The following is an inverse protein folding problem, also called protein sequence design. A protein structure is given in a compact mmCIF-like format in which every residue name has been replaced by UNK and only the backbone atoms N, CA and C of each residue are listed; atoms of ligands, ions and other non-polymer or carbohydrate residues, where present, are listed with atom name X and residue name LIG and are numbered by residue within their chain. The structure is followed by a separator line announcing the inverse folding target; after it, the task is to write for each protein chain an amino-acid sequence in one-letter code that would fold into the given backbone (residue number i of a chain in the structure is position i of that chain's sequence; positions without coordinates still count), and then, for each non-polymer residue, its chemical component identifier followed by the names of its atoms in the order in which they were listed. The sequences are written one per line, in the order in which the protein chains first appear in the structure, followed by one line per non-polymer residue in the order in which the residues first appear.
data_IF_056466784792
#
_entry.id   IF_056466784792
#
_cell.length_a   1.000
_cell.length_b   1.000
_cell.length_c   1.000
_cell.angle_alpha   90.00
_cell.angle_beta   90.00
_cell.angle_gamma   90.00
#
_symmetry.space_group_name_H-M   'P 1'
#
loop_
_entity.id
_entity.type
_entity.pdbx_description
1 polymer ?
#
# COMPACT_ATOMS: atom_id res chain seq x y z
N UNK A 1 -3.68 -8.69 -25.15
CA UNK A 1 -4.09 -8.44 -23.84
C UNK A 1 -2.74 -7.70 -23.38
N UNK A 2 -2.97 -6.31 -23.36
CA UNK A 2 -1.94 -5.69 -22.83
C UNK A 2 -1.78 -5.03 -20.98
N UNK A 3 -1.39 -6.27 -20.33
CA UNK A 3 -1.44 -6.11 -19.03
C UNK A 3 -1.13 -4.49 -18.53
N UNK A 4 -2.08 -3.70 -17.75
CA UNK A 4 -1.74 -2.54 -17.42
C UNK A 4 -0.64 -2.47 -16.62
N UNK A 5 0.47 -1.72 -16.92
CA UNK A 5 1.31 -1.88 -16.28
C UNK A 5 1.05 -0.36 -15.45
N UNK A 6 -0.06 0.02 -14.79
CA UNK A 6 -0.43 0.93 -13.69
C UNK A 6 -0.15 1.79 -12.19
N UNK A 7 1.05 0.23 -11.85
CA UNK A 7 1.96 0.47 -11.04
C UNK A 7 3.72 -0.01 -11.13
N UNK A 8 4.79 1.12 -11.42
CA UNK A 8 5.13 1.29 -10.53
C UNK A 8 5.80 2.55 -10.85
N UNK A 9 5.74 3.95 -10.65
CA UNK A 9 6.69 4.54 -10.14
C UNK A 9 6.33 5.19 -8.17
N UNK A 10 6.15 4.24 -7.91
CA UNK A 10 6.64 4.20 -5.94
C UNK A 10 7.76 5.15 -5.75
N UNK A 11 7.24 6.70 -6.00
CA UNK A 11 8.50 7.34 -5.39
C UNK A 11 8.49 7.29 -3.93
N UNK A 12 9.86 7.37 -3.42
CA UNK A 12 9.87 7.66 -1.97
C UNK A 12 8.89 9.03 -1.10
N UNK A 13 8.64 9.79 -2.08
CA UNK A 13 7.69 11.12 -1.88
C UNK A 13 6.34 10.60 -2.05
N UNK A 14 5.75 9.82 -2.81
CA UNK A 14 4.23 9.07 -2.77
C UNK A 14 4.22 8.14 -1.56
N UNK A 15 5.46 7.49 -0.68
CA UNK A 15 4.80 6.26 -0.01
C UNK A 15 5.26 7.35 1.55
N UNK A 16 5.64 8.14 1.17
CA UNK A 16 5.63 9.72 2.70
C UNK A 16 4.24 10.07 2.61
N UNK A 17 4.13 10.05 1.35
CA UNK A 17 2.40 11.45 1.39
C UNK A 17 1.23 10.67 1.60
N UNK A 18 1.11 8.47 1.45
CA UNK A 18 0.06 7.93 1.41
C UNK A 18 0.53 7.43 3.06
N UNK A 19 1.79 7.37 3.27
CA UNK A 19 1.86 7.07 5.29
C UNK A 19 0.69 8.13 6.03
N UNK A 20 1.14 9.52 5.93
CA UNK A 20 0.52 10.63 5.99
C UNK A 20 -0.74 10.65 5.98
N UNK A 21 -1.09 10.52 4.64
CA UNK A 21 -2.61 10.78 4.53
C UNK A 21 -3.13 9.69 5.11
N UNK A 22 -2.85 8.86 5.16
CA UNK A 22 -3.49 7.56 6.47
C UNK A 22 -3.94 7.96 7.73
N UNK A 23 -2.92 8.84 8.07
CA UNK A 23 -2.49 9.12 9.74
C UNK A 23 -3.64 10.26 9.69
N UNK A 24 -3.57 10.90 8.47
CA UNK A 24 -4.59 12.15 8.76
C UNK A 24 -6.05 11.76 9.09
N UNK A 25 -6.15 10.71 7.84
CA UNK A 25 -7.78 10.30 7.92
C UNK A 25 -7.83 9.30 9.01
N UNK A 26 -7.01 8.75 9.49
CA UNK A 26 -7.39 7.80 10.99
C UNK A 26 -7.57 9.12 12.01
N UNK A 27 -6.88 9.95 12.01
CA UNK A 27 -7.57 11.26 12.85
C UNK A 27 -8.73 12.09 12.93
N UNK A 28 -9.01 11.87 11.75
CA UNK A 28 -10.51 12.49 11.15
C UNK A 28 -11.82 11.69 11.68
N UNK A 29 -11.80 9.89 11.45
CA UNK A 29 -12.86 9.59 11.62
C UNK A 29 -12.60 8.78 13.32
N UNK A 30 -11.19 9.54 13.51
CA UNK A 30 -11.04 9.26 15.50
C UNK A 30 -11.59 10.01 16.35
N UNK A 31 -11.65 11.85 15.72
CA UNK A 31 -11.77 12.53 16.19
C UNK A 31 -13.27 13.58 16.04
N UNK A 32 -13.96 13.15 15.01
CA UNK A 32 -15.41 13.97 14.62
C UNK A 32 -16.68 12.34 14.63
N UNK A 33 -17.24 12.79 15.29
CA UNK A 33 -18.34 11.87 15.82
C UNK A 33 -19.12 11.74 14.95
N UNK A 34 -19.19 12.89 13.41
CA UNK A 34 -19.68 12.54 12.18
C UNK A 34 -19.35 11.08 11.54
N UNK A 35 -18.05 10.69 11.86
CA UNK A 35 -17.72 9.09 11.58
C UNK A 35 -19.08 8.18 11.64
N UNK A 36 -19.99 8.19 12.87
CA UNK A 36 -20.86 7.11 12.98
C UNK A 36 -21.21 7.06 11.75
N UNK A 37 -22.07 8.56 11.29
CA UNK A 37 -23.34 8.06 10.13
C UNK A 37 -22.56 8.25 8.94
N UNK A 38 -20.98 8.29 8.82
CA UNK A 38 -19.88 8.62 7.37
C UNK A 38 -19.85 9.52 6.89
N UNK A 39 -18.46 9.69 5.98
CA UNK A 39 -18.26 10.80 5.48
C UNK A 39 -18.55 10.65 4.08
N UNK A 40 -18.77 11.90 3.43
CA UNK A 40 -18.87 11.36 2.12
C UNK A 40 -16.96 11.82 1.69
N UNK A 41 -16.93 11.56 0.47
CA UNK A 41 -15.26 11.55 0.45
C UNK A 41 -14.72 13.39 0.01
N UNK A 42 -15.84 13.78 -0.12
CA UNK A 42 -15.65 15.26 -0.32
C UNK A 42 -15.38 15.77 0.87
N UNK A 43 -15.75 15.16 1.89
CA UNK A 43 -16.34 15.87 3.41
C UNK A 43 -14.98 15.24 4.06
N UNK A 44 -14.57 14.41 3.65
CA UNK A 44 -12.98 13.73 4.20
C UNK A 44 -11.82 14.45 3.37
N UNK A 45 -11.93 15.01 2.19
CA UNK A 45 -11.21 15.90 1.70
C UNK A 45 -10.93 17.21 2.44
N UNK A 46 -12.13 17.52 2.58
CA UNK A 46 -12.36 18.80 2.99
C UNK A 46 -11.67 19.18 4.51
N UNK A 47 -11.91 18.18 5.17
CA UNK A 47 -11.73 17.97 6.72
C UNK A 47 -9.97 17.79 6.60
N UNK A 48 -9.45 17.21 5.97
CA UNK A 48 -8.07 16.74 6.05
C UNK A 48 -7.16 17.83 5.20
N UNK A 49 -7.65 18.64 4.41
CA UNK A 49 -6.79 19.94 4.48
C UNK A 49 -6.98 21.35 5.25
N UNK A 50 -7.83 20.89 6.32
CA UNK A 50 -7.51 21.95 7.53
C UNK A 50 -6.44 21.45 8.92
N UNK A 51 -5.92 19.53 8.36
CA UNK A 51 -5.20 19.19 9.30
C UNK A 51 -3.61 19.59 8.91
N UNK A 52 -2.64 19.33 10.02
CA UNK A 52 -1.55 20.28 9.23
C UNK A 52 -1.00 18.99 9.51
N UNK A 53 0.25 18.59 7.95
CA UNK A 53 0.62 17.98 7.86
C UNK A 53 2.21 17.18 9.24
N UNK A 54 2.63 16.09 9.00
CA UNK A 54 3.64 15.96 10.16
C UNK A 54 4.85 16.48 9.41
N UNK A 55 5.81 16.55 10.73
CA UNK A 55 7.13 17.61 10.22
C UNK A 55 7.71 16.30 9.30
N UNK A 56 7.87 14.80 9.73
CA UNK A 56 8.66 14.27 8.95
C UNK A 56 8.39 14.53 7.32
N UNK A 57 6.84 14.37 6.87
CA UNK A 57 6.38 14.73 5.61
C UNK A 57 7.26 16.13 4.90
N UNK A 58 6.94 16.94 5.47
CA UNK A 58 7.76 18.08 4.96
C UNK A 58 9.19 17.96 4.97
N UNK A 59 9.65 17.63 5.80
CA UNK A 59 11.69 17.41 5.83
C UNK A 59 11.69 16.07 4.36
N UNK A 60 10.77 15.34 4.51
CA UNK A 60 11.02 14.00 3.22
C UNK A 60 10.46 15.32 1.78
N UNK A 61 9.42 16.44 1.99
CA UNK A 61 9.53 17.27 0.67
C UNK A 61 10.73 18.40 0.19
N UNK A 62 11.00 18.63 1.45
CA UNK A 62 12.06 19.50 1.39
C UNK A 62 13.48 19.07 0.76
N UNK A 63 13.53 17.36 1.29
CA UNK A 63 14.97 16.76 0.43
C UNK A 63 14.42 16.64 -1.13
N UNK A 64 13.31 15.58 -1.10
CA UNK A 64 12.93 15.88 -2.88
C UNK A 64 13.44 16.92 -3.73
N UNK A 65 13.21 17.66 -3.07
CA UNK A 65 13.32 19.52 -3.86
C UNK A 65 15.04 19.72 -3.97
N UNK A 66 15.55 18.99 -2.88
CA UNK A 66 16.83 19.84 -2.75
C UNK A 66 17.62 19.07 -3.50
N UNK A 67 17.14 17.73 -3.86
CA UNK A 67 18.12 16.92 -4.44
C UNK A 67 17.17 16.91 -6.29
N UNK A 68 16.34 17.77 -6.18
CA UNK A 68 15.86 17.80 -7.57
C UNK A 68 16.73 19.05 -8.22
N UNK A 69 17.84 19.81 -7.67
CA UNK A 69 18.58 21.27 -8.28
C UNK A 69 19.31 20.82 -9.88
N UNK A 70 19.22 19.64 -9.99
CA UNK A 70 19.18 19.97 -11.46
C UNK A 70 18.42 19.36 -12.42
N UNK A 71 18.00 20.79 -13.42
CA UNK A 71 17.12 20.94 -14.13
C UNK A 71 15.79 21.34 -14.10
N UNK A 72 15.69 22.70 -13.77
CA UNK A 72 14.42 23.59 -13.29
C UNK A 72 13.32 22.97 -14.87
N UNK A 73 12.55 22.33 -14.29
CA UNK A 73 10.67 22.58 -14.86
C UNK A 73 10.06 23.29 -14.04
N UNK A 74 9.91 24.84 -14.59
CA UNK A 74 9.66 25.66 -13.67
C UNK A 74 7.73 25.24 -13.68
N UNK A 75 7.48 25.54 -13.05
CA UNK A 75 5.91 24.59 -12.67
C UNK A 75 4.59 25.89 -12.90
N UNK A 76 5.14 26.61 -14.55
CA UNK A 76 4.48 27.59 -14.75
C UNK A 76 4.19 27.36 -16.14
N UNK A 77 5.10 26.28 -17.06
CA UNK A 77 5.11 26.12 -18.49
C UNK A 77 4.44 24.82 -18.30
N UNK A 78 3.38 24.82 -19.47
CA UNK A 78 2.41 23.63 -19.75
C UNK A 78 3.95 22.75 -20.84
N UNK A 79 4.62 22.50 -20.61
CA UNK A 79 5.42 21.62 -21.80
C UNK A 79 4.59 20.72 -22.15
N UNK A 80 4.48 20.90 -23.78
CA UNK A 80 3.42 19.74 -24.45
C UNK A 80 4.82 18.76 -24.85
N UNK A 81 4.67 17.75 -24.22
CA UNK A 81 5.33 16.63 -24.37
C UNK A 81 5.45 16.34 -25.87
N UNK A 82 6.45 15.70 -26.33
CA UNK A 82 6.21 16.37 -27.85
C UNK A 82 5.30 14.89 -28.66
N UNK A 83 4.87 14.29 -27.73
CA UNK A 83 3.53 13.10 -28.02
C UNK A 83 2.31 13.93 -28.41
N UNK A 84 2.42 15.41 -28.02
CA UNK A 84 1.24 16.19 -28.56
C UNK A 84 0.04 16.06 -26.91
N UNK A 85 0.37 15.12 -25.93
CA UNK A 85 -0.28 14.61 -24.83
C UNK A 85 -0.02 15.49 -24.02
N UNK A 86 -1.38 16.38 -23.78
CA UNK A 86 -1.68 17.61 -22.86
C UNK A 86 -0.81 16.93 -20.81
N UNK A 87 -0.07 17.28 -20.63
CA UNK A 87 0.43 17.36 -19.43
C UNK A 87 -1.03 17.42 -18.22
N UNK A 88 -1.51 16.76 -17.29
CA UNK A 88 -2.46 17.01 -16.24
C UNK A 88 -2.28 17.91 -15.59
N UNK A 89 -3.21 18.97 -15.24
CA UNK A 89 -3.00 20.40 -14.24
C UNK A 89 -2.07 19.93 -13.54
N UNK A 90 -1.29 20.56 -12.40
CA UNK A 90 -1.05 20.57 -11.48
C UNK A 90 -1.79 20.17 -10.45
N UNK A 91 -1.44 19.50 -9.01
CA UNK A 91 -2.72 19.23 -8.05
C UNK A 91 -2.81 20.34 -7.32
N UNK A 92 -3.92 20.58 -6.96
CA UNK A 92 -4.23 21.69 -6.16
C UNK A 92 -3.27 22.22 -4.97
N UNK A 93 -3.10 21.31 -3.67
CA UNK A 93 -2.42 21.61 -2.95
C UNK A 93 -1.33 20.51 -2.98
N UNK A 94 0.39 21.07 -3.60
CA UNK A 94 1.33 20.02 -3.90
C UNK A 94 1.93 19.68 -2.75
N UNK A 95 1.48 20.78 -1.22
CA UNK A 95 2.41 20.49 -0.28
C UNK A 95 2.00 19.47 0.81
N UNK A 96 0.52 19.67 0.43
CA UNK A 96 0.18 18.61 1.31
C UNK A 96 0.29 16.98 1.08
N UNK A 97 -0.26 16.05 1.93
CA UNK A 97 -0.28 14.45 1.82
C UNK A 97 -1.00 14.43 0.63
N UNK A 98 -2.32 14.45 1.36
CA UNK A 98 -3.40 14.83 0.13
C UNK A 98 -3.79 15.56 -1.08
N UNK A 99 -3.08 15.77 -1.99
CA UNK A 99 -2.94 16.57 -3.33
C UNK A 99 -4.41 16.90 -3.70
N UNK A 100 -4.79 15.75 -3.85
CA UNK A 100 -5.78 15.82 -4.78
C UNK A 100 -6.42 15.03 -4.13
N UNK A 101 -8.30 15.00 -4.80
CA UNK A 101 -9.55 14.01 -4.71
C UNK A 101 -9.48 12.86 -4.67
N UNK A 102 -8.48 12.82 -6.09
CA UNK A 102 -7.97 11.78 -6.98
C UNK A 102 -6.91 10.63 -6.66
N UNK A 103 -5.76 11.49 -5.75
CA UNK A 103 -5.48 10.90 -4.92
C UNK A 103 -5.61 10.04 -3.65
N UNK A 104 -6.38 10.72 -2.71
CA UNK A 104 -7.31 10.20 -1.82
C UNK A 104 -7.88 9.05 -2.14
N UNK A 105 -8.80 9.56 -3.06
CA UNK A 105 -9.44 8.06 -4.07
C UNK A 105 -8.78 6.66 -4.22
N UNK A 106 -7.55 7.00 -4.81
CA UNK A 106 -7.13 5.60 -5.81
C UNK A 106 -6.03 5.20 -4.85
N UNK A 107 -5.11 5.84 -3.96
CA UNK A 107 -3.93 5.88 -3.09
C UNK A 107 -4.38 5.12 -1.68
N UNK A 108 -5.45 6.16 -0.81
CA UNK A 108 -5.21 5.96 0.31
C UNK A 108 -6.81 5.48 0.35
N UNK A 109 -7.95 5.39 0.45
CA UNK A 109 -8.91 5.19 0.93
C UNK A 109 -9.18 3.87 0.48
N UNK A 110 -8.18 3.24 -0.88
CA UNK A 110 -8.27 1.76 -0.75
C UNK A 110 -8.06 0.70 0.10
N UNK A 111 -6.37 1.50 0.57
CA UNK A 111 -5.60 0.87 1.47
C UNK A 111 -6.41 0.82 2.39
N UNK A 112 -7.44 1.63 3.34
CA UNK A 112 -8.11 1.77 4.75
C UNK A 112 -9.43 1.09 4.53
N UNK A 113 -9.84 0.46 3.42
CA UNK A 113 -10.83 -0.12 2.81
C UNK A 113 -10.39 -1.72 3.21
N UNK A 114 -8.57 -2.16 2.78
CA UNK A 114 -8.46 -3.21 2.33
C UNK A 114 -7.96 -3.75 4.41
N UNK A 115 -7.91 -3.01 4.78
CA UNK A 115 -7.23 -2.78 6.39
C UNK A 115 -8.59 -2.89 7.17
N UNK A 116 -10.21 -3.23 6.51
CA UNK A 116 -11.18 -3.22 6.93
C UNK A 116 -11.30 -2.16 8.10
N UNK A 117 -10.71 -0.78 8.38
CA UNK A 117 -10.93 0.40 8.62
C UNK A 117 -12.03 0.75 8.34
N UNK A 118 -12.43 0.82 7.37
CA UNK A 118 -13.54 1.63 6.90
C UNK A 118 -14.30 0.37 6.00
N UNK A 119 -15.40 1.01 5.52
CA UNK A 119 -16.40 0.71 4.61
C UNK A 119 -16.86 1.19 3.70
N UNK A 120 -17.31 1.37 2.46
CA UNK A 120 -18.65 2.35 1.48
C UNK A 120 -19.83 1.66 2.01
N UNK A 121 -20.72 2.75 2.62
CA UNK A 121 -22.34 2.28 2.40
C UNK A 121 -22.90 3.16 2.09
N UNK A 122 -24.41 2.41 1.24
CA UNK A 122 -25.23 3.33 0.42
C UNK A 122 -25.96 4.10 1.95
N UNK A 123 -26.14 5.25 2.41
CA UNK A 123 -27.48 5.63 3.36
C UNK A 123 -27.80 6.70 2.90
N UNK A 124 -29.30 6.68 3.12
CA UNK A 124 -30.22 7.76 3.09
C UNK A 124 -29.98 9.05 3.80
N UNK A 125 -29.63 10.43 3.39
CA UNK A 125 -29.09 11.57 3.70
C UNK A 125 -30.11 12.64 3.30
N UNK A 126 -30.69 13.63 4.58
CA UNK A 126 -31.35 14.99 3.57
C UNK A 126 -29.75 15.76 3.59
N UNK A 127 -29.89 16.12 1.68
CA UNK A 127 -29.21 16.86 1.46
C UNK A 127 -28.44 18.03 2.29
N UNK A 128 -27.58 18.26 3.15
CA UNK A 128 -26.82 19.13 3.93
C UNK A 128 -26.27 20.21 2.36
N UNK A 129 -27.37 21.32 2.57
CA UNK A 129 -27.00 22.52 1.17
C UNK A 129 -25.81 23.23 2.21
N UNK A 130 -24.48 22.58 1.65
CA UNK A 130 -23.04 23.49 2.01
C UNK A 130 -23.47 25.03 1.37
N UNK A 131 -24.52 25.68 1.97
CA UNK A 131 -24.38 26.72 1.84
C UNK A 131 -22.47 27.67 1.61
N UNK A 132 -21.71 27.30 0.54
CA UNK A 132 -20.45 27.72 0.24
C UNK A 132 -20.51 29.41 1.10
N UNK A 133 -20.74 29.95 2.05
CA UNK A 133 -19.97 30.98 3.21
C UNK A 133 -18.56 31.10 1.89
N UNK A 134 -18.84 32.33 0.87
CA UNK A 134 -17.95 32.46 0.20
C UNK A 134 -17.26 33.52 0.94
N UNK A 135 -16.50 32.55 1.73
CA UNK A 135 -14.99 33.76 2.52
C UNK A 135 -14.73 34.67 0.71
N UNK A 136 -15.44 36.06 0.41
CA UNK A 136 -15.26 36.86 -0.13
C UNK A 136 -13.53 37.27 0.71
N UNK A 137 -12.67 36.92 0.51
CA UNK A 137 -11.30 37.69 0.89
C UNK A 137 -11.41 38.83 -0.15
N UNK A 138 -11.77 40.16 0.37
CA UNK A 138 -11.21 41.28 -0.10
C UNK A 138 -10.10 41.30 0.20
N UNK A 139 -9.38 40.64 -0.92
CA UNK A 139 -7.68 41.54 -1.36
C UNK A 139 -7.47 42.82 -1.67
N UNK A 140 -7.38 44.07 -1.23
CA UNK A 140 -7.21 45.33 -1.74
C UNK A 140 -6.37 45.12 -2.58
N UNK A 141 -6.23 45.00 -4.00
CA UNK A 141 -5.58 44.78 -4.83
C UNK A 141 -4.98 46.39 -5.21
N UNK A 142 -4.03 47.25 -4.35
CA UNK A 142 -4.12 48.72 -4.46
C UNK A 142 -3.23 48.67 -6.32
N UNK A 143 -3.38 49.14 -6.94
CA UNK A 143 -3.15 48.62 -8.57
C UNK A 143 -3.36 49.89 -9.09
N UNK A 144 -2.98 51.18 -9.47
CA UNK A 144 -3.27 52.20 -10.25
C UNK A 144 -3.21 52.56 -11.50
N UNK A 145 -4.21 53.37 -11.97
CA UNK A 145 -4.36 53.34 -13.19
C UNK A 145 -4.90 52.44 -14.38
N UNK A 146 -6.02 52.89 -15.07
CA UNK A 146 -6.39 53.73 -16.25
C UNK A 146 -8.10 54.15 -16.57
N UNK A 147 -7.66 55.46 -16.87
CA UNK A 147 -9.42 55.67 -17.44
C UNK A 147 -10.13 55.26 -18.59
N UNK A 148 -11.31 55.10 -18.25
CA UNK A 148 -12.53 54.51 -19.23
C UNK A 148 -13.10 54.88 -19.34
N UNK A 149 -14.28 55.65 -19.59
CA UNK A 149 -15.82 55.50 -19.45
C UNK A 149 -16.79 54.51 -20.03
N UNK A 150 -16.97 53.84 -19.62
CA UNK A 150 -18.80 53.14 -19.59
C UNK A 150 -19.55 52.89 -18.85
N UNK A 151 -20.83 53.71 -19.05
CA UNK A 151 -22.04 53.54 -18.38
C UNK A 151 -22.41 52.11 -17.97
N UNK A 152 -22.72 52.03 -17.02
CA UNK A 152 -23.36 50.41 -16.45
C UNK A 152 -24.74 51.30 -16.09
N UNK A 153 -25.75 50.62 -16.49
CA UNK A 153 -27.36 51.07 -16.33
C UNK A 153 -27.44 50.23 -14.49
N UNK A 154 -28.41 50.28 -13.85
CA UNK A 154 -28.43 49.76 -13.00
C UNK A 154 -29.98 48.63 -13.09
N UNK A 155 -29.24 47.53 -13.22
CA UNK A 155 -30.40 46.17 -13.15
C UNK A 155 -30.83 45.71 -11.62
N UNK A 156 -31.88 46.54 -11.30
CA UNK A 156 -32.22 46.21 -9.98
C UNK A 156 -33.18 44.49 -9.93
N UNK A 157 -31.65 43.88 -9.36
CA UNK A 157 -32.21 42.30 -8.96
C UNK A 157 -33.23 42.43 -7.55
N UNK A 158 -34.36 42.12 -8.36
CA UNK A 158 -35.41 41.83 -7.26
C UNK A 158 -34.73 40.65 -6.55
N UNK A 159 -34.85 40.36 -5.04
CA UNK A 159 -34.70 38.94 -3.98
C UNK A 159 -36.07 38.83 -4.21
N UNK A 160 -36.27 37.83 -5.13
CA UNK A 160 -37.62 36.79 -4.67
C UNK A 160 -36.99 35.62 -3.91
N UNK A 161 -37.30 36.25 -2.59
CA UNK A 161 -37.30 35.32 -1.22
C UNK A 161 -37.75 33.91 -1.70
N UNK A 162 -37.77 33.09 -2.60
CA UNK A 162 -38.23 32.01 -2.47
C UNK A 162 -37.81 30.75 -1.56
N UNK A 163 -39.09 30.64 -0.49
CA UNK A 163 -38.62 29.46 0.56
C UNK A 163 -38.15 28.17 -0.30
N UNK A 164 -37.02 27.86 0.13
CA UNK A 164 -36.51 26.23 -0.93
C UNK A 164 -37.34 25.02 -0.40
N UNK A 165 -38.31 24.17 -1.11
CA UNK A 165 -38.43 23.49 -1.26
C UNK A 165 -37.70 22.76 0.06
N UNK A 166 -38.99 22.04 0.63
CA UNK A 166 -38.22 20.31 1.66
C UNK A 166 -37.67 19.43 1.25
N UNK A 167 -36.15 19.40 1.52
CA UNK A 167 -35.44 18.45 0.69
C UNK A 167 -35.39 17.13 0.83
N UNK A 168 -35.74 16.83 -0.21
CA UNK A 168 -36.33 15.07 -0.43
C UNK A 168 -34.76 14.18 0.68
N UNK A 169 -34.81 12.59 0.84
CA UNK A 169 -33.79 12.25 1.50
C UNK A 169 -33.14 12.17 -0.33
N UNK A 170 -32.10 11.80 -0.15
CA UNK A 170 -31.08 11.40 -0.80
C UNK A 170 -30.63 10.37 -1.07
N UNK A 171 -30.52 9.34 -1.84
CA UNK A 171 -29.18 7.87 -1.34
C UNK A 171 -27.89 8.36 -1.52
N UNK A 172 -26.94 8.86 -0.53
CA UNK A 172 -25.44 8.76 -0.89
C UNK A 172 -24.52 7.90 -0.40
N UNK A 173 -23.26 8.03 -0.96
CA UNK A 173 -22.07 6.48 -0.60
C UNK A 173 -21.40 7.56 0.29
N UNK A 174 -21.47 7.07 1.36
CA UNK A 174 -20.03 7.01 2.40
C UNK A 174 -19.21 6.12 2.67
N UNK A 175 -18.20 6.68 3.85
CA UNK A 175 -17.68 5.93 4.65
C UNK A 175 -17.44 6.08 5.51
N UNK A 176 -17.72 4.99 6.19
CA UNK A 176 -18.03 4.38 7.79
C UNK A 176 -17.17 4.23 8.45
N UNK A 177 -16.51 4.04 9.35
CA UNK A 177 -15.61 3.99 10.15
C UNK A 177 -16.15 1.85 10.65
N UNK A 178 -16.19 0.91 9.87
CA UNK A 178 -15.93 -0.15 10.14
C UNK A 178 -14.78 -0.45 11.33
N UNK A 179 -15.52 -0.33 12.88
CA UNK A 179 -15.03 -1.36 13.96
C UNK A 179 -15.43 -2.79 13.52
N UNK A 180 -13.94 -3.36 12.95
CA UNK A 180 -14.38 -4.70 13.12
C UNK A 180 -14.10 -4.57 14.56
N UNK A 181 -15.18 -5.40 15.76
CA UNK A 181 -15.09 -5.55 17.31
C UNK A 181 -13.63 -6.95 16.37
N UNK A 182 -12.28 -6.45 16.55
CA UNK A 182 -11.61 -7.37 16.55
C UNK A 182 -12.42 -9.01 17.49
N UNK A 183 -12.85 -10.01 16.49
CA UNK A 183 -13.41 -11.20 17.61
C UNK A 183 -12.23 -11.41 18.54
N UNK A 184 -12.39 -11.27 19.66
CA UNK A 184 -11.07 -10.94 21.19
C UNK A 184 -10.40 -12.40 20.96
N UNK A 185 -9.47 -11.71 20.24
CA UNK A 185 -8.35 -12.86 20.22
C UNK A 185 -7.87 -13.92 21.57
N UNK A 186 -8.96 -13.30 22.33
CA UNK A 186 -8.61 -14.35 23.86
C UNK A 186 -9.37 -15.80 23.80
N UNK A 187 -9.86 -16.00 22.69
CA UNK A 187 -11.10 -17.11 22.63
C UNK A 187 -11.17 -18.00 21.26
N UNK A 188 -10.16 -18.33 20.31
CA UNK A 188 -10.38 -19.67 20.28
C UNK A 188 -9.14 -19.93 20.37
N UNK A 189 -9.20 -20.86 21.79
CA UNK A 189 -8.40 -22.17 21.50
C UNK A 189 -8.94 -22.96 20.73
N UNK A 190 -7.70 -22.90 19.76
CA UNK A 190 -8.11 -23.80 19.16
C UNK A 190 -8.08 -25.53 19.50
N UNK A 191 -9.01 -26.09 19.69
CA UNK A 191 -9.19 -27.35 20.33
C UNK A 191 -9.11 -28.30 19.02
N UNK A 192 -8.39 -28.31 18.22
CA UNK A 192 -8.18 -29.39 17.15
C UNK A 192 -7.17 -30.40 17.71
N UNK A 193 -7.29 -31.65 17.14
CA UNK A 193 -6.95 -32.91 17.57
C UNK A 193 -5.50 -32.95 17.65
N UNK A 194 -4.52 -31.93 17.26
CA UNK A 194 -2.97 -31.83 16.75
C UNK A 194 -2.45 -31.80 18.21
N UNK A 195 -3.46 -31.13 19.33
CA UNK A 195 -2.58 -30.61 20.88
C UNK A 195 -2.13 -31.92 21.40
N UNK A 196 -1.23 -32.47 21.25
CA UNK A 196 -0.27 -33.45 22.32
C UNK A 196 0.92 -34.14 21.27
N UNK A 197 2.14 -33.92 20.75
CA UNK A 197 3.04 -34.31 22.05
C UNK A 197 4.06 -33.99 21.93
N UNK A 198 5.03 -33.16 22.82
CA UNK A 198 6.50 -32.87 23.12
C UNK A 198 7.18 -32.47 22.07
N UNK A 199 7.13 -30.94 22.88
CA UNK A 199 8.15 -30.07 21.80
C UNK A 199 9.57 -30.33 23.07
N UNK A 200 10.05 -31.61 22.34
CA UNK A 200 11.44 -32.02 23.12
C UNK A 200 12.33 -30.96 22.48
N UNK A 201 13.40 -30.69 23.97
CA UNK A 201 14.69 -29.99 23.65
C UNK A 201 15.24 -30.41 22.46
N UNK A 202 14.92 -29.45 21.11
CA UNK A 202 16.37 -28.66 20.19
C UNK A 202 16.25 -27.40 20.21
N UNK A 203 16.37 -26.75 20.85
CA UNK A 203 16.14 -24.56 21.07
C UNK A 203 16.62 -24.64 19.39
N UNK A 204 15.27 -23.84 18.90
CA UNK A 204 15.54 -23.13 17.34
C UNK A 204 14.10 -22.59 17.21
N UNK A 205 13.69 -21.74 18.33
CA UNK A 205 12.69 -20.93 17.91
C UNK A 205 12.89 -19.54 17.15
N UNK A 206 12.81 -19.92 15.65
CA UNK A 206 13.01 -18.33 14.79
C UNK A 206 11.56 -18.29 14.56
N UNK A 207 11.11 -17.19 15.38
CA UNK A 207 9.99 -16.48 15.00
C UNK A 207 9.74 -16.23 13.75
N UNK A 208 8.82 -16.70 13.01
CA UNK A 208 8.17 -16.90 11.36
C UNK A 208 7.68 -15.16 11.04
N UNK A 209 8.05 -14.08 12.19
CA UNK A 209 6.93 -12.80 12.15
C UNK A 209 7.62 -11.53 10.82
N UNK A 210 7.50 -11.58 9.62
CA UNK A 210 8.22 -10.34 8.92
C UNK A 210 9.71 -10.35 8.35
N UNK A 211 10.00 -11.43 7.65
CA UNK A 211 10.43 -11.17 6.24
C UNK A 211 10.09 -11.91 5.22
N UNK A 212 9.20 -10.90 4.35
CA UNK A 212 8.77 -11.42 3.22
C UNK A 212 9.55 -11.18 1.78
N UNK A 213 11.30 -10.79 1.84
CA UNK A 213 11.69 -10.61 1.39
C UNK A 213 12.27 -11.72 -0.09
N UNK A 214 12.63 -11.71 -1.13
CA UNK A 214 12.73 -12.71 -2.10
C UNK A 214 13.87 -13.67 -1.29
N UNK A 215 15.45 -13.17 -0.78
CA UNK A 215 16.29 -13.89 -0.44
C UNK A 215 15.77 -14.59 0.80
N UNK A 216 14.52 -14.25 1.83
CA UNK A 216 14.18 -15.61 2.46
C UNK A 216 13.56 -16.53 2.22
N UNK A 217 12.54 -16.13 0.93
CA UNK A 217 12.04 -16.74 -0.09
C UNK A 217 12.80 -17.94 -0.53
N UNK A 218 14.13 -17.87 -1.50
CA UNK A 218 15.35 -18.53 -1.53
C UNK A 218 16.01 -19.58 -0.60
N UNK A 219 16.03 -19.02 0.87
CA UNK A 219 16.26 -19.95 1.98
C UNK A 219 15.60 -20.47 2.66
N UNK A 220 14.58 -20.84 2.38
CA UNK A 220 13.27 -21.24 2.56
C UNK A 220 13.32 -22.67 1.79
N UNK A 221 13.10 -22.44 0.34
CA UNK A 221 13.12 -23.67 -0.51
C UNK A 221 14.26 -23.84 -0.95
N UNK A 222 15.59 -23.66 -0.27
CA UNK A 222 17.13 -23.93 -0.53
C UNK A 222 16.49 -25.29 0.98
N UNK A 223 16.59 -24.87 1.69
CA UNK A 223 16.18 -25.27 3.34
C UNK A 223 15.04 -26.89 3.13
N UNK A 224 13.79 -26.67 2.11
CA UNK A 224 12.84 -27.42 1.90
C UNK A 224 13.23 -28.69 0.91
N UNK A 225 14.33 -28.31 -0.13
CA UNK A 225 14.97 -28.44 -0.69
C UNK A 225 15.73 -29.89 -0.03
N UNK A 226 16.79 -29.38 0.79
CA UNK A 226 17.76 -30.08 1.80
C UNK A 226 16.83 -31.27 2.72
N UNK A 227 15.50 -30.97 3.43
CA UNK A 227 15.14 -31.80 3.76
C UNK A 227 14.50 -32.23 3.38
N UNK A 228 14.19 -32.47 1.84
CA UNK A 228 13.50 -33.77 1.04
C UNK A 228 14.42 -33.81 0.70
N UNK A 229 15.99 -34.33 0.39
CA UNK A 229 16.66 -35.06 0.03
C UNK A 229 17.28 -35.70 0.94
N UNK A 230 17.13 -35.06 2.10
CA UNK A 230 17.42 -36.09 3.83
C UNK A 230 16.31 -37.28 3.63
N UNK A 231 15.04 -36.92 3.43
CA UNK A 231 14.18 -37.45 3.52
C UNK A 231 14.07 -38.63 3.01
N UNK A 232 14.40 -38.32 1.60
CA UNK A 232 14.56 -40.11 0.52
C UNK A 232 15.82 -40.49 1.07
N UNK A 233 16.47 -40.13 1.73
CA UNK A 233 18.17 -40.74 1.68
C UNK A 233 17.79 -41.75 2.66
N UNK A 234 16.81 -41.06 3.92
CA UNK A 234 16.45 -42.12 5.31
C UNK A 234 15.16 -42.77 5.03
N UNK A 235 14.28 -42.76 3.82
CA UNK A 235 13.76 -43.41 3.03
C UNK A 235 13.96 -44.43 2.48
N UNK A 236 15.24 -44.11 1.94
CA UNK A 236 16.02 -44.97 0.75
C UNK A 236 17.17 -46.68 1.97
N UNK A 237 16.87 -45.77 3.26
CA UNK A 237 17.67 -46.92 3.82
C UNK A 237 17.05 -47.69 5.00
N UNK A 238 15.73 -47.11 5.05
CA UNK A 238 14.67 -47.68 5.74
C UNK A 238 14.31 -48.73 5.22
N UNK A 239 14.35 -48.25 3.94
CA UNK A 239 13.74 -49.39 2.68
C UNK A 239 14.69 -50.52 2.65
N UNK A 240 16.08 -50.21 2.41
CA UNK A 240 17.26 -50.77 2.54
C UNK A 240 17.29 -52.12 3.41
N UNK A 241 17.01 -51.71 4.64
CA UNK A 241 16.93 -52.44 6.25
C UNK A 241 15.80 -53.31 6.45
N UNK A 242 14.41 -52.85 5.56
CA UNK A 242 13.14 -53.41 5.70
C UNK A 242 13.57 -54.90 4.75
N UNK A 243 14.09 -54.38 3.52
CA UNK A 243 14.18 -55.77 2.58
C UNK A 243 15.38 -56.31 2.90
N UNK A 244 15.65 -56.98 4.18
CA UNK A 244 16.63 -57.56 4.62
C UNK A 244 17.95 -58.48 3.96
N UNK A 245 18.72 -56.92 3.24
CA UNK A 245 19.82 -56.87 2.59
C UNK A 245 20.63 -56.75 4.11
N UNK A 246 21.26 -57.55 4.79
CA UNK A 246 22.17 -57.07 5.37
C UNK A 246 23.51 -57.53 4.65
N UNK A 247 23.73 -56.70 3.66
CA UNK A 247 25.38 -56.37 3.35
C UNK A 247 26.12 -56.24 4.53
N UNK A 248 26.52 -56.91 5.34
CA UNK A 248 27.87 -56.80 5.96
C UNK A 248 28.40 -55.48 5.64
N UNK A 249 28.94 -54.76 6.42
CA UNK A 249 29.68 -53.66 5.97
C UNK A 249 31.10 -54.08 5.17
N UNK A 250 31.26 -53.32 4.30
CA UNK A 250 32.02 -53.52 3.26
C UNK A 250 33.59 -53.24 4.21
N UNK A 251 34.26 -54.32 4.05
CA UNK A 251 35.78 -54.31 5.12
C UNK A 251 36.52 -53.76 4.09
N UNK A 252 37.20 -53.28 4.37
CA UNK A 252 38.06 -51.56 4.03
C UNK A 252 38.95 -52.28 3.28
N UNK A 253 39.49 -53.88 3.30
CA UNK A 253 39.98 -54.50 2.52
C UNK A 253 39.05 -54.44 0.28
N UNK A 254 38.11 -54.63 0.55
CA UNK A 254 37.32 -54.42 -1.13
C UNK A 254 37.59 -53.16 -1.36
N UNK A 255 37.30 -52.25 -0.50
CA UNK A 255 37.37 -50.77 -1.25
C UNK A 255 38.57 -50.38 -2.15
N UNK A 256 39.47 -50.76 -1.01
CA UNK A 256 40.91 -50.66 -2.15
C UNK A 256 40.73 -51.55 -3.49
N UNK A 257 40.73 -52.99 -3.33
CA UNK A 257 40.71 -53.15 -4.78
C UNK A 257 39.79 -53.11 -6.11
N UNK A 258 38.58 -52.17 -5.66
CA UNK A 258 38.29 -51.50 -6.67
C UNK A 258 38.53 -50.30 -7.29
N UNK A 259 38.91 -49.84 -6.43
CA UNK A 259 40.10 -48.42 -6.49
C UNK A 259 41.36 -48.97 -7.45
N UNK A 260 42.30 -49.74 -7.21
CA UNK A 260 42.90 -50.51 -7.68
C UNK A 260 42.69 -50.55 -9.36
N UNK A 261 41.54 -51.68 -9.57
CA UNK A 261 40.86 -51.83 -11.13
C UNK A 261 40.79 -50.57 -11.89
N UNK A 262 40.12 -49.70 -11.25
CA UNK A 262 39.79 -48.14 -11.94
C UNK A 262 41.10 -47.71 -12.75
N UNK A 263 42.03 -47.46 -11.83
CA UNK A 263 43.87 -46.60 -12.25
C UNK A 263 44.04 -47.39 -13.52
N UNK A 264 44.31 -48.62 -13.51
CA UNK A 264 44.68 -49.56 -15.19
C UNK A 264 43.78 -49.43 -16.04
N UNK A 265 42.46 -49.04 -16.20
CA UNK A 265 41.38 -48.90 -16.85
C UNK A 265 42.18 -47.32 -17.57
N UNK A 266 42.60 -46.49 -17.29
CA UNK A 266 43.03 -44.87 -17.99
C UNK A 266 44.27 -45.26 -18.84
N UNK A 267 45.09 -46.38 -18.66
CA UNK A 267 46.30 -46.43 -18.89
C UNK A 267 46.31 -46.68 -20.50
N UNK A 268 45.06 -47.95 -20.90
CA UNK A 268 45.05 -48.33 -22.61
C UNK A 268 44.63 -47.31 -23.28
N UNK A 269 43.86 -46.07 -22.94
CA UNK A 269 43.22 -45.21 -23.79
C UNK A 269 44.45 -44.10 -24.90
N UNK A 270 45.82 -44.53 -24.48
CA UNK A 270 46.56 -43.43 -25.30
C UNK A 270 47.52 -43.79 -26.15
N UNK A 271 46.96 -45.15 -26.74
CA UNK A 271 47.76 -45.72 -27.98
C UNK A 271 46.83 -46.19 -29.00
N UNK A 272 45.87 -45.44 -29.57
CA UNK A 272 45.42 -46.12 -30.88
C UNK A 272 44.84 -44.36 -31.38
#
# INVERSE_FOLDING_TARGET
MQAVALYTKFTPQRTAAIREGLRIIRHIFSSNDASKEGLSTSEIYRLALKEKPGKEFLDSLKQANANGKGKGISSGVQSKLEDGRIQPPAPPNPEHPLKSMTFLKKDVLPILEGNQEIRLQKTSRLPIVHTSESTATNTPTKGKNEKGPKKQKPVDKQLSSSTPPPASPVTVWLWKQFRTTRPDSSIREYNGPWKKTRLGELGITVNPVLDTGHLNRRRRFARYEKLARESAVRSREERRVANGTEKEPFTTSELARIAKNSRDGARKLKLF
#
